data_IF_315643723461
#
_entry.id   IF_315643723461
#
_cell.length_a   1.000
_cell.length_b   1.000
_cell.length_c   1.000
_cell.angle_alpha   90.00
_cell.angle_beta   90.00
_cell.angle_gamma   90.00
#
_symmetry.space_group_name_H-M   'P 1'
#
loop_
_entity.id
_entity.type
_entity.pdbx_description
1 polymer ?
#
# COMPACT_ATOMS: atom_id res chain seq x y z
N UNK A 1 -8.35 18.68 18.27
CA UNK A 1 -7.34 19.58 17.46
C UNK A 1 -7.11 18.78 15.93
N UNK A 2 -6.95 19.54 14.62
CA UNK A 2 -6.43 19.16 13.21
C UNK A 2 -5.89 18.20 13.71
N UNK A 3 -4.99 17.54 12.63
CA UNK A 3 -4.58 16.30 12.01
C UNK A 3 -3.04 17.29 11.58
N UNK A 4 -3.28 18.34 11.02
CA UNK A 4 -1.95 19.36 10.91
C UNK A 4 -1.30 19.35 11.70
N UNK A 5 -1.77 20.01 12.97
CA UNK A 5 -1.12 20.34 14.62
C UNK A 5 -0.16 18.86 15.10
N UNK A 6 -1.11 17.64 14.88
CA UNK A 6 -0.81 16.36 15.43
C UNK A 6 0.44 15.61 14.16
N UNK A 7 0.80 16.44 12.82
CA UNK A 7 1.66 15.92 12.21
C UNK A 7 1.94 15.38 10.67
N UNK A 8 0.40 16.15 10.38
CA UNK A 8 -0.15 15.27 9.11
C UNK A 8 1.17 16.27 7.96
N UNK A 9 1.17 15.55 7.21
CA UNK A 9 2.06 15.69 6.01
C UNK A 9 1.14 15.35 4.84
N UNK A 10 1.46 16.41 3.92
CA UNK A 10 1.12 16.32 2.27
C UNK A 10 2.05 15.36 1.89
N UNK A 11 1.05 14.05 1.98
CA UNK A 11 2.04 12.76 1.81
C UNK A 11 0.73 11.79 1.00
N UNK A 12 0.67 11.31 0.26
CA UNK A 12 -0.32 10.44 -0.74
C UNK A 12 -1.07 9.22 0.38
N UNK A 13 -0.13 8.74 1.36
CA UNK A 13 -0.77 8.27 2.24
C UNK A 13 -1.73 8.94 3.90
N UNK A 14 -1.30 9.81 3.63
CA UNK A 14 -2.13 11.45 4.48
C UNK A 14 -3.70 11.07 4.08
N UNK A 15 -3.44 11.39 2.81
CA UNK A 15 -5.05 11.75 1.82
C UNK A 15 -5.58 10.18 1.88
N UNK A 16 -4.95 9.38 2.24
CA UNK A 16 -5.70 8.15 2.08
C UNK A 16 -6.38 7.22 3.39
N UNK A 17 -5.38 7.35 4.30
CA UNK A 17 -5.73 7.01 5.67
C UNK A 17 -6.85 8.27 6.29
N UNK A 18 -6.57 9.67 6.35
CA UNK A 18 -7.27 10.62 6.99
C UNK A 18 -8.74 11.82 6.27
N UNK A 19 -8.10 12.12 4.93
CA UNK A 19 -8.63 12.78 4.42
C UNK A 19 -10.13 11.48 3.17
N UNK A 20 -9.26 11.19 2.98
CA UNK A 20 -10.80 10.56 2.28
C UNK A 20 -11.75 9.99 3.25
N UNK A 21 -11.37 9.49 4.57
CA UNK A 21 -12.13 9.31 5.82
C UNK A 21 -13.94 9.62 5.77
N UNK A 22 -14.14 10.39 4.89
CA UNK A 22 -15.71 11.34 4.99
C UNK A 22 -16.57 10.88 3.73
N UNK A 23 -16.53 9.48 4.14
CA UNK A 23 -18.09 8.92 3.63
C UNK A 23 -17.93 7.52 4.73
N UNK A 24 -19.45 7.23 5.46
CA UNK A 24 -19.94 6.81 6.49
C UNK A 24 -19.34 5.17 6.49
N UNK A 25 -18.53 4.77 7.44
CA UNK A 25 -18.21 3.25 8.18
C UNK A 25 -17.06 2.39 7.66
N UNK A 26 -16.22 2.17 8.08
CA UNK A 26 -15.16 1.24 7.53
C UNK A 26 -15.74 -0.14 7.32
N UNK A 27 -16.62 -0.66 6.38
CA UNK A 27 -17.38 -1.54 5.90
C UNK A 27 -15.95 -2.17 5.34
N UNK A 28 -15.99 -3.53 4.86
CA UNK A 28 -15.24 -4.25 3.93
C UNK A 28 -15.19 -3.07 2.76
N UNK A 29 -15.79 -2.88 2.07
CA UNK A 29 -15.26 -2.40 0.86
C UNK A 29 -14.64 -0.89 1.26
N UNK A 30 -14.87 -0.23 2.47
CA UNK A 30 -13.95 1.01 2.59
C UNK A 30 -12.21 0.59 2.90
N UNK A 31 -12.38 -0.50 3.53
CA UNK A 31 -10.83 -1.25 4.15
C UNK A 31 -10.18 -1.36 2.83
N UNK A 32 -10.78 -2.26 1.54
CA UNK A 32 -10.38 -2.78 1.31
C UNK A 32 -10.11 -1.44 -0.44
N UNK A 33 -11.10 -0.56 0.00
CA UNK A 33 -10.26 0.64 -0.94
C UNK A 33 -9.20 1.18 0.06
N UNK A 34 -8.93 1.49 0.78
CA UNK A 34 -7.66 2.25 1.78
C UNK A 34 -6.54 1.15 1.09
N UNK A 35 -6.52 0.24 1.31
CA UNK A 35 -5.62 -0.94 1.48
C UNK A 35 -5.28 -0.90 -0.06
N UNK A 36 -6.11 -0.67 -1.56
CA UNK A 36 -5.67 -0.81 -2.78
C UNK A 36 -5.39 0.78 -2.88
N UNK A 37 -5.76 2.01 -2.61
CA UNK A 37 -5.51 3.03 -2.37
C UNK A 37 -4.33 3.78 -2.02
N UNK A 38 -3.53 2.93 -1.18
CA UNK A 38 -2.52 3.55 -0.77
C UNK A 38 -1.46 2.67 -1.67
N UNK A 39 -0.23 3.40 -1.83
CA UNK A 39 1.22 3.05 -2.20
C UNK A 39 1.68 1.98 -1.69
N UNK A 40 1.39 0.45 -1.74
CA UNK A 40 1.91 -0.37 -0.99
C UNK A 40 2.99 -1.07 -1.55
N UNK A 41 3.86 -1.97 -1.05
CA UNK A 41 5.25 -2.34 -1.50
C UNK A 41 4.71 -4.35 -1.28
N UNK A 42 5.39 -5.23 -2.15
CA UNK A 42 5.66 -6.41 -2.12
C UNK A 42 6.79 -6.92 -2.85
N UNK A 43 7.02 -8.00 -2.43
CA UNK A 43 8.53 -8.43 -2.73
C UNK A 43 8.31 -10.18 -3.75
N UNK A 44 8.89 -9.58 -4.99
CA UNK A 44 7.98 -10.02 -5.51
C UNK A 44 8.82 -11.98 -5.89
N UNK A 45 7.99 -13.13 -5.62
CA UNK A 45 8.57 -14.52 -5.05
C UNK A 45 8.42 -15.20 -6.70
N UNK A 46 7.85 -14.56 -7.64
CA UNK A 46 7.68 -15.35 -8.74
C UNK A 46 7.08 -14.31 -9.79
N UNK A 47 7.77 -14.20 -10.74
CA UNK A 47 7.72 -14.10 -12.73
C UNK A 47 6.47 -14.96 -13.34
N UNK A 48 5.41 -14.29 -13.53
CA UNK A 48 4.21 -15.28 -14.54
C UNK A 48 3.41 -14.59 -15.77
N UNK A 49 4.72 -14.31 -16.99
CA UNK A 49 3.90 -13.80 -18.06
C UNK A 49 3.65 -12.31 -17.94
N UNK A 50 2.56 -11.67 -17.39
CA UNK A 50 2.10 -10.23 -17.71
C UNK A 50 1.65 -10.23 -16.67
N UNK A 51 2.16 -11.32 -15.05
CA UNK A 51 1.50 -11.02 -13.75
C UNK A 51 3.19 -11.03 -12.48
N UNK A 52 3.25 -10.87 -11.89
CA UNK A 52 3.80 -11.55 -10.57
C UNK A 52 3.19 -12.04 -9.19
N UNK A 53 3.42 -12.67 -8.57
CA UNK A 53 3.32 -13.04 -7.52
C UNK A 53 3.76 -12.53 -6.33
N UNK A 54 3.75 -12.06 -5.26
CA UNK A 54 4.48 -11.31 -4.70
C UNK A 54 3.83 -10.70 -2.83
N UNK A 55 4.68 -10.70 -2.37
CA UNK A 55 4.41 -11.25 -0.99
C UNK A 55 4.29 -9.78 -0.33
N UNK A 56 2.94 -9.52 0.03
CA UNK A 56 2.27 -8.15 0.49
C UNK A 56 1.99 -7.88 1.81
N UNK A 57 2.26 -6.86 2.68
CA UNK A 57 1.96 -6.68 3.85
C UNK A 57 0.54 -5.83 3.24
N UNK A 58 -1.09 -6.46 3.94
CA UNK A 58 -2.23 -6.31 3.57
C UNK A 58 -2.44 -4.89 4.70
N UNK A 59 -3.21 -3.97 4.37
CA UNK A 59 -4.11 -3.26 5.50
C UNK A 59 -5.12 -3.78 6.08
N UNK A 60 -4.99 -3.85 7.17
CA UNK A 60 -6.36 -4.33 7.92
C UNK A 60 -6.89 -3.73 9.09
N UNK A 61 -8.24 -3.77 9.71
CA UNK A 61 -9.17 -3.38 10.76
C UNK A 61 -9.11 -4.21 11.70
N UNK A 62 -8.02 -4.73 12.92
CA UNK A 62 -9.08 -5.30 14.09
C UNK A 62 -8.60 -4.13 15.56
N UNK A 63 -9.06 -5.01 16.44
CA UNK A 63 -9.47 -3.89 17.74
C UNK A 63 -9.63 -2.35 17.58
N UNK A 64 -10.35 -1.81 17.02
CA UNK A 64 -10.97 -0.84 16.76
C UNK A 64 -9.73 -0.12 16.03
N UNK A 65 -8.42 -0.68 15.49
CA UNK A 65 -7.39 0.28 15.01
C UNK A 65 -6.92 -0.01 13.61
N UNK A 66 -6.13 0.30 12.70
CA UNK A 66 -5.77 0.23 11.12
C UNK A 66 -4.27 -0.70 11.74
N UNK A 67 -3.89 -1.73 11.30
CA UNK A 67 -2.35 -1.63 10.77
C UNK A 67 -2.37 -2.94 9.55
N UNK A 68 -1.16 -3.08 9.57
CA UNK A 68 -0.16 -3.85 8.16
C UNK A 68 -0.17 -5.23 9.14
N UNK A 69 -0.90 -6.13 8.64
CA UNK A 69 -0.68 -7.19 9.11
C UNK A 69 0.19 -8.22 8.23
N UNK A 70 1.12 -9.49 8.32
CA UNK A 70 1.99 -10.16 7.77
C UNK A 70 2.05 -9.92 6.43
N UNK A 71 2.93 -10.40 5.88
CA UNK A 71 2.86 -10.37 4.31
C UNK A 71 2.06 -11.87 4.09
N UNK A 72 1.35 -11.53 2.82
CA UNK A 72 0.65 -12.79 1.84
C UNK A 72 1.20 -12.73 0.86
N UNK A 73 1.04 -13.85 -0.01
CA UNK A 73 1.22 -14.16 -1.25
C UNK A 73 -0.20 -13.68 -2.20
N UNK A 74 0.03 -12.62 -3.15
CA UNK A 74 -0.97 -11.74 -4.07
C UNK A 74 -0.28 -12.16 -5.29
N UNK A 75 -1.42 -12.23 -6.79
CA UNK A 75 -1.11 -11.70 -7.93
C UNK A 75 -1.29 -10.62 -8.26
N UNK A 76 -0.70 -9.94 -8.78
CA UNK A 76 -0.34 -8.33 -9.23
C UNK A 76 -0.24 -8.31 -10.52
N UNK A 77 -0.73 -7.16 -11.15
CA UNK A 77 -0.21 -7.19 -12.79
C UNK A 77 0.30 -6.10 -13.48
N UNK A 78 1.66 -6.72 -14.27
CA UNK A 78 2.76 -5.81 -14.41
C UNK A 78 2.85 -5.28 -15.66
N UNK A 79 1.88 -6.04 -16.80
CA UNK A 79 2.14 -5.62 -17.98
C UNK A 79 0.22 -5.59 -18.42
N UNK A 80 0.29 -4.89 -19.55
CA UNK A 80 -1.12 -5.30 -20.39
C UNK A 80 -0.33 -5.38 -22.18
N UNK A 81 -0.32 -6.00 -22.98
CA UNK A 81 -0.06 -5.96 -24.15
C UNK A 81 1.62 -6.34 -24.45
N UNK A 82 1.81 -6.99 -23.58
CA UNK A 82 3.83 -7.11 -23.13
C UNK A 82 3.97 -5.70 -22.27
N UNK A 83 3.30 -4.76 -22.53
CA UNK A 83 4.13 -3.01 -21.79
C UNK A 83 3.79 -3.02 -20.03
N UNK A 84 4.08 -3.09 -19.42
CA UNK A 84 4.32 -2.33 -18.17
C UNK A 84 4.97 -1.31 -17.56
N UNK A 85 4.88 -0.53 -15.83
CA UNK A 85 5.75 0.49 -15.67
C UNK A 85 6.94 -0.12 -15.18
N UNK A 86 6.90 -1.64 -14.52
CA UNK A 86 8.20 -2.25 -14.27
C UNK A 86 8.60 -3.58 -14.90
N UNK A 87 8.88 -2.92 -16.39
CA UNK A 87 8.49 -4.38 -17.00
C UNK A 87 10.08 -5.86 -16.59
N UNK A 88 11.15 -4.79 -16.06
CA UNK A 88 12.39 -5.42 -15.85
C UNK A 88 12.60 -5.88 -13.96
N UNK A 89 10.92 -5.68 -13.55
CA UNK A 89 11.11 -6.53 -12.03
C UNK A 89 11.21 -8.34 -12.49
N UNK A 90 12.11 -8.41 -11.26
CA UNK A 90 12.45 -10.03 -11.38
C UNK A 90 12.27 -10.64 -9.82
N UNK A 91 12.12 -11.74 -9.65
CA UNK A 91 12.27 -12.52 -8.17
C UNK A 91 13.30 -12.06 -7.66
N UNK A 92 13.02 -11.56 -6.32
CA UNK A 92 13.39 -10.63 -4.90
C UNK A 92 13.72 -9.62 -5.13
N UNK A 93 12.62 -8.65 -6.27
CA UNK A 93 12.49 -7.28 -6.60
C UNK A 93 11.87 -6.54 -5.37
N UNK A 94 11.88 -5.62 -4.97
CA UNK A 94 10.31 -5.18 -4.13
C UNK A 94 9.69 -4.30 -5.31
N UNK A 95 8.61 -4.30 -5.32
CA UNK A 95 7.93 -3.42 -5.85
C UNK A 95 7.05 -2.44 -5.21
N UNK A 96 6.35 -1.51 -6.08
CA UNK A 96 5.46 -0.40 -5.78
C UNK A 96 4.30 -1.09 -6.14
N UNK A 97 2.78 -0.83 -5.58
CA UNK A 97 1.98 -1.51 -5.62
C UNK A 97 0.69 -0.63 -5.63
N UNK A 98 -0.25 -0.23 -6.92
CA UNK A 98 -0.89 0.85 -6.30
C UNK A 98 -2.60 -0.36 -7.67
N UNK A 99 -3.69 -0.12 -6.85
CA UNK A 99 -4.95 -1.25 -7.19
C UNK A 99 -4.37 -2.82 -8.09
N UNK A 100 -3.47 -3.21 -7.08
CA UNK A 100 -3.27 -4.56 -7.87
C UNK A 100 -2.36 -4.68 -9.19
N UNK A 101 -1.85 -2.78 -9.57
CA UNK A 101 -0.99 -3.26 -10.72
C UNK A 101 0.49 -2.71 -9.99
N UNK A 102 1.56 -3.06 -10.99
CA UNK A 102 2.91 -2.71 -10.41
C UNK A 102 3.42 -1.82 -10.56
N UNK A 103 3.94 -0.62 -10.30
CA UNK A 103 3.92 0.71 -10.51
C UNK A 103 5.86 1.15 -10.76
N UNK A 104 6.61 0.32 -10.03
CA UNK A 104 8.11 0.97 -10.06
C UNK A 104 9.20 -0.53 -9.53
N UNK A 105 10.13 -0.26 -9.62
CA UNK A 105 10.39 -1.68 -9.09
C UNK A 105 11.61 -0.44 -8.02
N UNK A 106 11.24 -0.76 -6.48
CA UNK A 106 12.06 -0.12 -5.74
C UNK A 106 13.49 -0.53 -5.14
N UNK A 107 14.14 0.30 -4.98
CA UNK A 107 15.45 -0.01 -4.02
C UNK A 107 15.34 0.25 -2.83
N UNK A 108 15.89 -0.82 -2.11
CA UNK A 108 15.93 -1.00 -0.24
C UNK A 108 15.66 0.15 0.58
N UNK A 109 15.73 1.21 -0.30
CA UNK A 109 16.17 2.56 0.74
C UNK A 109 14.30 3.04 0.33
N UNK A 110 14.03 3.02 -1.18
CA UNK A 110 12.32 3.54 -1.16
C UNK A 110 11.51 2.75 -0.83
N UNK A 111 11.72 1.25 -0.63
CA UNK A 111 10.68 0.06 0.85
C UNK A 111 11.39 0.81 2.01
N UNK A 112 11.92 1.16 2.26
CA UNK A 112 12.35 1.19 3.62
C UNK A 112 11.42 2.50 4.02
N UNK A 113 11.46 3.34 3.30
CA UNK A 113 10.95 5.14 3.48
C UNK A 113 9.63 4.97 3.15
N UNK A 114 9.42 4.25 2.23
CA UNK A 114 7.42 3.88 2.00
C UNK A 114 6.74 2.96 2.91
N UNK A 115 7.38 1.93 3.68
CA UNK A 115 6.98 1.31 4.89
C UNK A 115 7.09 2.56 6.23
N UNK A 116 8.11 2.96 6.35
CA UNK A 116 8.09 4.58 7.44
C UNK A 116 6.52 5.27 7.34
N UNK A 117 6.71 6.00 6.26
CA UNK A 117 5.75 6.94 5.74
C UNK A 117 4.09 6.10 5.78
N UNK A 118 4.03 5.44 5.43
CA UNK A 118 2.70 4.04 5.35
C UNK A 118 2.54 3.86 7.13
N UNK A 119 3.36 3.53 7.63
CA UNK A 119 3.13 3.56 9.41
C UNK A 119 2.76 4.94 9.78
N UNK A 120 3.67 5.85 9.89
CA UNK A 120 3.35 6.93 10.56
C UNK A 120 1.93 7.74 10.26
N UNK A 121 1.35 7.41 8.62
CA UNK A 121 -0.07 8.09 8.61
C UNK A 121 -1.18 7.00 9.27
N UNK A 122 -0.76 5.81 8.77
CA UNK A 122 -1.39 4.75 9.93
C UNK A 122 -1.67 4.76 11.35
N UNK A 123 -0.53 5.62 12.16
CA UNK A 123 -0.44 5.40 13.58
C UNK A 123 -1.28 7.16 13.99
N UNK A 124 -1.27 8.26 13.04
CA UNK A 124 -1.52 9.43 12.50
C UNK A 124 -3.70 9.26 12.70
N UNK A 125 -3.40 8.25 11.74
CA UNK A 125 -5.35 7.75 11.67
C UNK A 125 -6.12 7.09 12.69
N UNK A 126 -5.23 6.14 13.49
CA UNK A 126 -5.47 5.67 14.46
C UNK A 126 -5.70 6.47 15.83
N UNK A 127 -5.65 7.65 15.16
CA UNK A 127 -5.59 8.70 16.53
C UNK A 127 -7.42 8.97 16.96
N UNK A 128 -8.14 8.93 15.75
CA UNK A 128 -9.18 9.26 15.50
C UNK A 128 -10.07 8.00 15.00
N UNK A 129 -9.68 6.98 14.95
CA UNK A 129 -10.56 6.08 14.10
C UNK A 129 -11.56 5.65 15.49
#
# INVERSE_FOLDING_TARGET
AGKAPAGARPHHSFHVFDVWRNVDRLSGDVLATLDNCRISWGKVVRVEGSELVVERPPLVFAEGRLHLDAARSERVVRQVDGRGFADAAQQGDWVALHWGWVCDVLSPRQQTDLARWTRYHVDLANQTI
#
